data_IF_556852721290
#
_entry.id   IF_556852721290
#
_cell.length_a   1.000
_cell.length_b   1.000
_cell.length_c   1.000
_cell.angle_alpha   90.00
_cell.angle_beta   90.00
_cell.angle_gamma   90.00
#
_symmetry.space_group_name_H-M   'P 1'
#
loop_
_entity.id
_entity.type
_entity.pdbx_description
1 polymer ?
#
# COMPACT_ATOMS: atom_id res chain seq x y z
N UNK A 1 28.16 18.02 -2.92
CA UNK A 1 27.93 16.75 -3.86
C UNK A 1 27.98 15.58 -2.61
N UNK A 2 27.98 15.84 -1.50
CA UNK A 2 27.65 15.21 -0.38
C UNK A 2 25.84 14.54 0.15
N UNK A 3 25.65 16.06 0.14
CA UNK A 3 23.75 15.97 0.57
C UNK A 3 23.06 15.27 -0.26
N UNK A 4 23.69 15.50 -1.61
CA UNK A 4 22.45 14.72 -2.29
C UNK A 4 22.32 12.92 -2.47
N UNK A 5 23.45 12.65 -1.97
CA UNK A 5 23.79 10.72 -1.57
C UNK A 5 23.38 10.50 -0.44
N UNK A 6 23.32 11.44 0.48
CA UNK A 6 22.80 10.83 1.63
C UNK A 6 20.87 10.95 1.56
N UNK A 7 20.56 12.08 1.06
CA UNK A 7 19.05 12.19 0.76
C UNK A 7 18.47 10.85 -0.22
N UNK A 8 19.49 10.53 -0.54
CA UNK A 8 18.79 9.56 -1.67
C UNK A 8 18.81 7.63 -1.00
N UNK A 9 20.04 7.79 -0.29
CA UNK A 9 20.41 6.88 0.90
C UNK A 9 18.95 6.93 1.82
N UNK A 10 18.62 7.74 2.27
CA UNK A 10 17.58 7.98 3.04
C UNK A 10 15.98 7.66 2.46
N UNK A 11 15.84 8.28 1.18
CA UNK A 11 14.90 8.07 0.43
C UNK A 11 14.44 6.36 0.18
N UNK A 12 15.84 5.46 0.15
CA UNK A 12 15.84 4.36 -0.57
C UNK A 12 15.13 3.47 0.93
N UNK A 13 15.71 3.90 2.46
CA UNK A 13 15.34 3.28 3.26
C UNK A 13 14.21 3.11 3.71
N UNK A 14 13.33 4.37 3.55
CA UNK A 14 11.51 4.91 4.16
C UNK A 14 10.95 3.95 3.29
N UNK A 15 11.48 4.04 1.80
CA UNK A 15 10.71 3.23 0.70
C UNK A 15 10.66 1.75 0.94
N UNK A 16 12.15 1.20 1.52
CA UNK A 16 12.08 -0.12 1.84
C UNK A 16 11.44 -0.29 3.10
N UNK A 17 11.29 -0.03 4.07
CA UNK A 17 10.64 0.27 5.37
C UNK A 17 8.93 0.16 4.91
N UNK A 18 8.54 1.09 4.35
CA UNK A 18 7.24 1.19 3.61
C UNK A 18 6.56 -0.24 2.95
N UNK A 19 7.86 -0.55 1.96
CA UNK A 19 7.74 -2.37 1.36
C UNK A 19 7.30 -3.09 2.25
N UNK A 20 8.46 -3.44 3.09
CA UNK A 20 8.15 -4.79 3.99
C UNK A 20 6.96 -4.11 5.50
N UNK A 21 6.92 -3.23 5.34
CA UNK A 21 5.46 -2.58 6.49
C UNK A 21 4.42 -3.33 4.97
N UNK A 22 4.22 -2.55 4.21
CA UNK A 22 2.87 -3.50 3.16
C UNK A 22 2.94 -4.65 2.83
N UNK A 23 3.89 -5.28 2.79
CA UNK A 23 3.72 -6.77 2.96
C UNK A 23 3.23 -7.38 3.71
N UNK A 24 2.66 -6.78 4.61
CA UNK A 24 2.33 -6.95 6.33
C UNK A 24 1.21 -6.61 6.85
N UNK A 25 0.83 -5.65 6.53
CA UNK A 25 0.04 -4.58 6.73
C UNK A 25 -0.73 -3.69 5.73
N UNK A 26 -2.14 -3.24 5.68
CA UNK A 26 -2.63 -2.58 4.83
C UNK A 26 -1.97 -0.96 5.24
N UNK A 27 -1.54 -0.69 3.99
CA UNK A 27 -1.08 0.92 4.08
C UNK A 27 -2.13 1.86 4.41
N UNK A 28 -3.40 1.74 4.64
CA UNK A 28 -4.16 2.54 4.76
C UNK A 28 -4.71 2.68 6.16
N UNK A 29 -5.31 1.48 6.89
CA UNK A 29 -5.18 1.19 8.55
C UNK A 29 -4.33 0.64 9.24
N UNK A 30 -3.18 0.42 8.34
CA UNK A 30 -1.63 -0.17 9.73
C UNK A 30 -2.37 -1.38 10.19
N UNK A 31 -3.21 -2.04 9.91
CA UNK A 31 -3.80 -3.34 10.54
C UNK A 31 -2.78 -4.42 9.95
N UNK A 32 -2.84 -5.97 10.16
CA UNK A 32 -1.80 -6.65 10.08
C UNK A 32 -2.70 -7.39 8.82
N UNK A 33 -2.20 -7.97 7.62
CA UNK A 33 -3.03 -8.82 7.22
C UNK A 33 -3.36 -10.25 8.03
N UNK A 34 -4.79 -10.72 7.80
CA UNK A 34 -4.97 -11.84 8.34
C UNK A 34 -5.54 -12.72 7.33
N UNK A 35 -5.23 -14.34 7.59
CA UNK A 35 -5.97 -14.92 6.74
C UNK A 35 -7.65 -15.07 7.04
N UNK A 36 -8.55 -15.04 5.96
CA UNK A 36 -9.42 -14.84 6.40
C UNK A 36 -10.58 -13.65 6.39
N UNK A 37 -10.13 -13.46 7.62
CA UNK A 37 -10.67 -11.66 8.22
C UNK A 37 -10.01 -10.77 6.92
N UNK A 38 -9.06 -10.28 7.59
CA UNK A 38 -8.38 -9.11 6.36
C UNK A 38 -7.36 -9.74 5.74
N UNK A 39 -8.12 -10.19 4.72
CA UNK A 39 -7.35 -10.66 3.47
C UNK A 39 -6.37 -9.26 2.94
N UNK A 40 -5.65 -9.68 2.13
CA UNK A 40 -4.38 -8.74 1.77
C UNK A 40 -5.31 -8.67 -0.21
N UNK A 41 -5.57 -7.43 -0.48
CA UNK A 41 -5.82 -7.39 -1.78
C UNK A 41 -4.79 -6.34 -2.30
N UNK A 42 -4.71 -5.92 -3.92
CA UNK A 42 -3.82 -4.64 -4.67
C UNK A 42 -4.60 -3.44 -4.91
N UNK A 43 -4.79 -2.57 -4.95
CA UNK A 43 -5.31 -1.22 -5.05
C UNK A 43 -4.24 -1.04 -6.77
N UNK A 44 -5.48 -0.76 -7.39
CA UNK A 44 -5.03 -0.87 -9.63
C UNK A 44 -4.46 0.07 -9.73
N UNK A 45 -4.18 1.17 -8.80
CA UNK A 45 -4.03 2.63 -9.23
C UNK A 45 -2.11 2.80 -8.32
N UNK A 46 -2.58 2.63 -7.09
CA UNK A 46 -1.23 2.88 -6.48
C UNK A 46 -0.35 1.69 -5.77
N UNK A 47 -0.98 0.45 -6.59
CA UNK A 47 0.08 -0.62 -6.50
C UNK A 47 -0.02 -1.36 -4.97
N UNK A 48 -0.30 -0.82 -3.73
CA UNK A 48 -0.11 -0.82 -2.56
C UNK A 48 -1.27 -1.61 -2.13
N UNK A 49 -0.81 -2.95 -1.24
CA UNK A 49 -1.56 -3.97 -0.63
C UNK A 49 -2.28 -2.83 0.46
N UNK A 50 -3.99 -3.12 0.59
CA UNK A 50 -4.77 -2.69 1.17
C UNK A 50 -5.94 -4.17 1.75
N UNK A 51 -6.19 -3.78 3.15
CA UNK A 51 -6.99 -5.18 3.35
C UNK A 51 -9.06 -4.99 2.84
N UNK A 52 -9.57 -5.94 3.16
CA UNK A 52 -10.82 -5.90 2.45
C UNK A 52 -11.78 -4.60 2.86
N UNK A 53 -11.08 -3.85 4.33
CA UNK A 53 -12.18 -2.81 4.64
C UNK A 53 -11.64 -1.35 3.82
N UNK A 54 -10.49 -1.57 3.77
CA UNK A 54 -10.08 -0.50 3.01
C UNK A 54 -10.09 -0.10 1.64
N UNK A 55 -10.87 -1.55 0.50
CA UNK A 55 -10.89 -1.54 -0.39
C UNK A 55 -12.18 -1.71 -1.17
N UNK A 56 -12.65 -1.13 -2.48
CA UNK A 56 -13.73 -1.45 -2.97
C UNK A 56 -13.66 -1.57 -4.19
N UNK A 57 -14.33 -2.47 -4.56
CA UNK A 57 -14.34 -3.44 -6.31
C UNK A 57 -15.18 -2.89 -6.86
N UNK A 58 -14.38 -2.28 -7.71
CA UNK A 58 -14.66 -1.97 -9.38
C UNK A 58 -14.91 -2.62 -10.53
N UNK A 59 -16.50 -2.58 -10.47
CA UNK A 59 -17.07 -3.87 -11.30
C UNK A 59 -16.41 -3.43 -12.85
N UNK A 60 -16.28 -2.36 -13.63
CA UNK A 60 -16.19 -2.17 -15.15
C UNK A 60 -14.42 -2.96 -15.38
N UNK A 61 -13.91 -2.14 -14.36
CA UNK A 61 -12.35 -2.74 -14.45
C UNK A 61 -11.84 -4.03 -14.29
N UNK A 62 -13.04 -5.02 -13.06
CA UNK A 62 -12.97 -5.94 -12.36
C UNK A 62 -11.45 -5.84 -11.81
N UNK A 63 -11.34 -4.51 -11.02
CA UNK A 63 -10.07 -4.23 -10.13
C UNK A 63 -10.56 -3.98 -8.68
N UNK A 64 -9.56 -3.59 -7.93
CA UNK A 64 -9.72 -3.14 -6.30
C UNK A 64 -9.23 -2.05 -6.27
N UNK A 65 -9.68 -0.89 -5.83
CA UNK A 65 -9.60 0.55 -5.53
C UNK A 65 -9.32 0.25 -3.98
N UNK A 66 -8.42 1.19 -3.51
CA UNK A 66 -8.37 1.95 -2.06
C UNK A 66 -9.14 3.16 -1.67
N UNK A 67 -9.47 2.83 -0.74
CA UNK A 67 -10.27 4.15 -0.49
C UNK A 67 -9.87 5.60 -0.82
N UNK A 68 -8.64 5.59 -0.76
CA UNK A 68 -8.14 7.02 -0.97
C UNK A 68 -7.84 7.15 -2.79
N UNK A 69 -7.48 6.56 -3.76
CA UNK A 69 -7.78 6.22 -5.12
C UNK A 69 -9.30 6.70 -5.24
N UNK A 70 -9.88 5.76 -4.78
CA UNK A 70 -11.47 5.86 -4.65
C UNK A 70 -11.77 7.51 -5.18
N UNK A 71 -11.21 7.98 -3.89
CA UNK A 71 -11.82 9.91 -3.72
C UNK A 71 -11.00 10.55 -4.87
N UNK A 72 -9.92 10.33 -5.06
CA UNK A 72 -9.13 10.83 -6.32
C UNK A 72 -9.64 10.96 -7.58
#
# INVERSE_FOLDING_TARGET
MKQKLDEEGNKCSILSKQQKFNEHCCIRCCSPFTFLINSKRQCQDCKYNICKSCSSYQKKEKAWICSVCQQA
#
